data_IF_962883390504
#
_entry.id   IF_962883390504
#
_cell.length_a   1.000
_cell.length_b   1.000
_cell.length_c   1.000
_cell.angle_alpha   90.00
_cell.angle_beta   90.00
_cell.angle_gamma   90.00
#
_symmetry.space_group_name_H-M   'P 1'
#
loop_
_entity.id
_entity.type
_entity.pdbx_description
1 polymer ?
#
# COMPACT_ATOMS: atom_id res chain seq x y z
N UNK A 1 0.35 -7.39 5.63
CA UNK A 1 1.54 -7.97 5.59
C UNK A 1 1.47 -8.67 4.13
N UNK A 2 2.24 -8.27 3.11
CA UNK A 2 1.96 -9.29 1.98
C UNK A 2 3.50 -10.03 1.76
N UNK A 3 3.21 -11.28 1.89
CA UNK A 3 4.81 -11.71 2.10
C UNK A 3 4.88 -12.82 0.71
N UNK A 4 5.58 -12.97 -0.33
CA UNK A 4 5.93 -13.41 -1.27
C UNK A 4 6.84 -14.27 -1.14
N UNK A 5 7.79 -13.84 -0.36
CA UNK A 5 8.71 -14.80 0.11
C UNK A 5 9.63 -14.31 1.81
N UNK A 6 10.32 -15.27 2.76
CA UNK A 6 10.66 -14.99 3.89
C UNK A 6 11.57 -13.47 3.97
N UNK A 7 11.67 -12.42 3.13
CA UNK A 7 12.71 -11.88 3.10
C UNK A 7 12.18 -10.48 2.17
N UNK A 8 11.13 -10.78 0.72
CA UNK A 8 10.49 -9.76 0.22
C UNK A 8 9.57 -8.74 1.02
N UNK A 9 9.74 -8.62 2.62
CA UNK A 9 8.18 -7.65 3.15
C UNK A 9 9.07 -6.83 2.64
N UNK A 10 8.47 -5.64 1.51
CA UNK A 10 8.38 -4.22 1.73
C UNK A 10 7.93 -2.93 1.92
N UNK A 11 6.71 -3.56 2.79
CA UNK A 11 5.74 -2.66 3.84
C UNK A 11 4.60 -3.40 4.94
N UNK A 12 4.39 -2.90 5.96
CA UNK A 12 3.49 -3.38 7.02
C UNK A 12 2.36 -2.44 7.07
N UNK A 13 1.10 -4.24 7.16
CA UNK A 13 -0.03 -3.45 7.17
C UNK A 13 -1.33 -4.61 7.32
N UNK A 14 -2.56 -4.09 8.22
CA UNK A 14 -3.27 -5.09 8.70
C UNK A 14 -4.52 -5.48 7.58
N UNK A 15 -4.88 -4.22 6.67
CA UNK A 15 -6.41 -4.10 6.35
C UNK A 15 -6.33 -5.18 4.47
N UNK A 16 -4.93 -4.98 3.90
CA UNK A 16 -4.80 -5.72 2.79
C UNK A 16 -4.92 -6.85 2.66
N UNK A 17 -4.26 -7.53 3.89
CA UNK A 17 -3.97 -9.11 4.14
C UNK A 17 -5.28 -9.97 3.41
N UNK A 18 -6.39 -9.26 4.02
CA UNK A 18 -7.70 -10.16 3.99
C UNK A 18 -8.36 -9.80 2.31
N UNK A 19 -7.72 -9.12 1.94
CA UNK A 19 -8.88 -8.57 0.73
C UNK A 19 -8.08 -9.89 -0.29
N UNK A 20 -6.63 -10.03 -0.68
CA UNK A 20 -6.22 -10.45 -1.95
C UNK A 20 -5.69 -12.20 -1.61
N UNK A 21 -6.73 -12.45 -0.77
CA UNK A 21 -7.10 -13.86 -0.19
C UNK A 21 -8.91 -14.59 -0.86
N UNK A 22 -9.38 -13.15 -1.10
CA UNK A 22 -10.60 -13.64 -1.57
C UNK A 22 -10.84 -13.35 -2.91
N UNK A 23 -10.22 -12.33 -3.29
CA UNK A 23 -10.24 -11.97 -5.31
C UNK A 23 -8.86 -11.74 -5.85
N UNK A 24 -8.53 -12.19 -7.23
CA UNK A 24 -7.36 -11.10 -7.42
C UNK A 24 -7.79 -9.85 -7.52
N UNK A 25 -6.53 -8.91 -6.72
CA UNK A 25 -6.61 -7.84 -6.69
C UNK A 25 -5.16 -7.04 -7.07
N UNK A 26 -4.86 -6.21 -7.84
CA UNK A 26 -3.94 -5.22 -7.03
C UNK A 26 -3.74 -3.86 -6.16
N UNK A 27 -2.61 -3.99 -5.02
CA UNK A 27 -3.45 -3.40 -4.19
C UNK A 27 -1.87 -1.77 -4.19
N UNK A 28 -2.29 -0.71 -4.29
CA UNK A 28 -1.76 0.53 -4.16
C UNK A 28 -1.26 1.22 -2.86
N UNK A 29 -0.46 1.16 -2.14
CA UNK A 29 -0.35 1.96 -1.13
C UNK A 29 0.84 3.13 -0.97
N UNK A 30 0.76 4.43 -0.48
CA UNK A 30 1.48 5.44 -0.14
C UNK A 30 2.36 4.92 1.16
N UNK A 31 3.52 4.96 1.33
CA UNK A 31 4.30 4.61 2.49
C UNK A 31 4.30 6.19 3.34
N UNK A 32 3.82 5.81 4.54
CA UNK A 32 3.57 7.24 5.57
C UNK A 32 4.16 6.94 6.74
N UNK A 33 4.91 6.16 6.91
CA UNK A 33 5.85 5.88 8.34
C UNK A 33 7.00 4.98 7.90
N UNK A 34 7.73 4.74 8.20
CA UNK A 34 9.18 3.81 8.53
C UNK A 34 9.14 2.61 9.15
N UNK A 35 7.67 2.05 10.25
CA UNK A 35 7.47 1.29 10.80
C UNK A 35 8.43 1.20 11.84
N UNK A 36 8.51 2.37 12.31
CA UNK A 36 9.68 2.74 13.61
C UNK A 36 8.99 3.08 14.86
N UNK A 37 9.67 3.48 16.03
CA UNK A 37 8.67 4.10 17.33
C UNK A 37 8.43 5.66 17.04
N UNK A 38 8.89 6.43 15.86
CA UNK A 38 8.47 7.30 15.30
C UNK A 38 7.79 7.52 14.12
N UNK A 39 6.34 7.62 14.92
CA UNK A 39 5.10 7.09 14.08
C UNK A 39 4.84 8.91 13.94
N UNK A 40 4.38 9.01 12.34
CA UNK A 40 4.51 10.42 12.53
C UNK A 40 3.13 10.45 11.16
N UNK A 41 2.51 10.61 11.96
CA UNK A 41 0.93 10.44 10.89
C UNK A 41 0.51 11.55 9.84
N UNK A 42 1.85 12.76 9.92
CA UNK A 42 1.61 13.69 9.04
C UNK A 42 1.75 13.55 7.82
N UNK A 43 2.49 12.93 7.24
CA UNK A 43 2.47 12.14 6.22
C UNK A 43 1.32 11.20 5.36
N UNK A 44 0.55 11.36 6.23
CA UNK A 44 -0.55 9.61 6.28
C UNK A 44 -1.26 10.60 4.78
N UNK A 45 -2.08 12.10 4.88
CA UNK A 45 -2.18 12.60 3.88
C UNK A 45 -1.91 12.67 2.40
N UNK A 46 0.00 12.91 2.46
CA UNK A 46 0.46 12.81 1.49
C UNK A 46 0.57 11.57 0.87
N UNK A 47 0.53 10.55 1.31
CA UNK A 47 0.52 8.98 1.04
C UNK A 47 -0.69 8.73 0.66
N UNK A 48 -1.77 8.61 0.94
CA UNK A 48 -2.89 8.52 0.75
C UNK A 48 -3.45 9.44 -1.18
N UNK A 49 -2.88 10.68 -1.19
CA UNK A 49 -2.86 11.69 -2.32
C UNK A 49 -2.06 11.11 -3.25
N UNK A 50 -0.82 10.18 -2.67
CA UNK A 50 0.11 10.12 -3.80
C UNK A 50 -0.55 8.63 -4.54
N UNK A 51 -1.20 7.70 -3.00
CA UNK A 51 -1.69 6.24 -3.82
C UNK A 51 -2.47 6.65 -4.62
N UNK A 52 -3.51 7.81 -4.88
CA UNK A 52 -4.93 7.59 -5.31
C UNK A 52 -4.43 8.26 -6.63
N UNK A 53 -3.42 9.30 -6.96
CA UNK A 53 -2.78 9.55 -8.21
C UNK A 53 -2.28 8.38 -8.90
N UNK A 54 -1.35 7.68 -8.09
CA UNK A 54 -1.09 6.57 -9.11
C UNK A 54 -1.80 5.46 -9.74
N UNK A 55 -3.10 5.50 -8.91
CA UNK A 55 -4.01 4.43 -9.08
C UNK A 55 -4.79 5.03 -10.34
N UNK A 56 -5.62 6.38 -10.20
CA UNK A 56 -5.76 6.95 -11.03
C UNK A 56 -5.10 6.73 -12.67
N UNK A 57 -3.86 7.21 -12.62
CA UNK A 57 -3.04 6.90 -13.86
C UNK A 57 -3.34 5.39 -14.24
N UNK A 58 -2.99 4.35 -13.48
CA UNK A 58 -3.11 3.35 -13.77
C UNK A 58 -4.01 3.01 -14.34
N UNK A 59 -5.51 3.11 -14.33
CA UNK A 59 -6.34 2.92 -14.28
C UNK A 59 -6.65 3.49 -15.88
N UNK A 60 -6.09 4.69 -16.36
CA UNK A 60 -5.88 5.04 -17.56
C UNK A 60 -5.07 3.68 -18.55
N UNK A 61 -4.48 3.52 -18.33
CA UNK A 61 -3.80 1.88 -18.69
C UNK A 61 -4.37 0.72 -18.89
N UNK A 62 -5.36 0.10 -17.99
CA UNK A 62 -6.37 -0.66 -17.79
C UNK A 62 -7.45 -0.27 -18.36
N UNK A 63 -7.37 -1.21 -20.03
CA UNK A 63 -8.88 -0.72 -20.78
C UNK A 63 -9.87 -1.74 -20.41
#
# INVERSE_FOLDING_TARGET
MIIRDVGDVLCFEMEAAGLMTEFPCIVIRGISDYADSHKNDDWQYYAAATAAACTKELLGYIN
#
